data_IF_232458452171
#
_entry.id   IF_232458452171
#
_cell.length_a   1.000
_cell.length_b   1.000
_cell.length_c   1.000
_cell.angle_alpha   90.00
_cell.angle_beta   90.00
_cell.angle_gamma   90.00
#
_symmetry.space_group_name_H-M   'P 1'
#
loop_
_entity.id
_entity.type
_entity.pdbx_description
1 polymer ?
#
# COMPACT_ATOMS: atom_id res chain seq x y z
N UNK A 1 24.18 13.34 0.93
CA UNK A 1 22.84 11.89 1.07
C UNK A 1 21.77 12.11 -0.22
N UNK A 2 21.87 11.19 -0.75
CA UNK A 2 21.06 11.14 -2.32
C UNK A 2 19.73 11.49 -2.00
N UNK A 3 18.81 12.18 -2.39
CA UNK A 3 16.98 11.74 -2.22
C UNK A 3 16.76 12.04 -3.76
N UNK A 4 15.77 10.99 -3.95
CA UNK A 4 14.84 11.15 -5.17
C UNK A 4 13.12 11.94 -4.80
N UNK A 5 12.79 12.29 -5.81
CA UNK A 5 11.48 13.16 -5.91
C UNK A 5 10.77 12.39 -6.68
N UNK A 6 9.63 12.25 -6.90
CA UNK A 6 8.45 10.98 -7.60
C UNK A 6 7.41 12.42 -7.53
N UNK A 7 6.59 12.52 -7.94
CA UNK A 7 5.47 13.53 -7.95
C UNK A 7 4.36 12.96 -8.72
N UNK A 8 2.98 13.06 -8.42
CA UNK A 8 1.76 12.85 -9.33
C UNK A 8 1.72 13.90 -9.95
N UNK A 9 1.88 13.95 -11.93
CA UNK A 9 1.96 14.73 -13.08
C UNK A 9 1.09 15.24 -13.55
N UNK A 10 -0.01 14.83 -13.32
CA UNK A 10 -1.44 15.53 -13.64
C UNK A 10 -1.96 16.52 -12.62
N UNK A 11 -1.14 16.89 -11.91
CA UNK A 11 -1.03 18.49 -11.15
C UNK A 11 -0.21 19.30 -11.61
N UNK A 12 -0.36 20.52 -11.77
CA UNK A 12 0.99 20.99 -11.98
C UNK A 12 1.74 21.94 -10.69
N UNK A 13 0.89 22.16 -9.70
CA UNK A 13 1.75 22.72 -8.42
C UNK A 13 1.90 22.07 -7.96
N UNK A 14 1.66 20.80 -7.92
CA UNK A 14 2.69 19.19 -7.41
C UNK A 14 4.03 19.06 -7.87
N UNK A 15 3.39 19.52 -9.27
CA UNK A 15 5.03 19.69 -9.92
C UNK A 15 5.87 20.56 -9.40
N UNK A 16 5.32 21.55 -9.32
CA UNK A 16 6.03 22.82 -8.71
C UNK A 16 6.79 22.63 -7.59
N UNK A 17 5.39 22.09 -7.03
CA UNK A 17 7.08 21.77 -5.43
C UNK A 17 7.68 21.12 -5.18
N UNK A 18 7.29 19.59 -6.28
CA UNK A 18 8.67 19.21 -6.71
C UNK A 18 9.71 19.82 -7.00
N UNK A 19 9.64 20.90 -7.40
CA UNK A 19 10.97 21.67 -7.93
C UNK A 19 11.11 22.73 -6.91
N UNK A 20 10.24 23.20 -5.89
CA UNK A 20 10.55 23.89 -4.97
C UNK A 20 11.38 22.57 -3.47
N UNK A 21 11.20 21.72 -3.77
CA UNK A 21 12.03 20.08 -2.76
C UNK A 21 12.99 20.20 -3.46
N UNK A 22 13.07 20.07 -4.88
CA UNK A 22 14.65 19.94 -5.43
C UNK A 22 15.70 21.17 -4.59
N UNK A 23 15.21 22.31 -4.82
CA UNK A 23 15.78 23.11 -4.54
C UNK A 23 16.39 23.52 -2.76
N UNK A 24 15.35 23.28 -2.24
CA UNK A 24 15.46 23.25 -0.79
C UNK A 24 16.43 22.25 -0.70
N UNK A 25 16.83 21.00 -1.13
CA UNK A 25 17.45 19.79 -0.52
C UNK A 25 18.66 19.92 -1.65
N UNK A 26 19.24 20.49 -3.18
CA UNK A 26 20.46 21.37 -2.93
C UNK A 26 20.94 22.56 -2.44
N UNK A 27 20.16 23.12 -1.87
CA UNK A 27 20.62 24.27 -0.60
C UNK A 27 21.47 23.47 0.30
N UNK A 28 20.72 22.50 0.64
CA UNK A 28 21.58 21.48 1.76
C UNK A 28 22.58 20.90 1.63
N UNK A 29 23.04 20.76 0.37
CA UNK A 29 23.93 19.90 0.29
C UNK A 29 23.72 17.99 -0.32
N UNK A 30 22.23 18.72 -0.51
CA UNK A 30 21.99 16.64 -1.05
C UNK A 30 21.91 16.61 -2.83
N UNK A 31 22.39 15.48 -2.99
CA UNK A 31 22.56 15.10 -3.81
C UNK A 31 20.44 14.60 -5.03
N UNK A 32 20.06 14.91 -5.90
CA UNK A 32 18.56 14.95 -6.26
C UNK A 32 18.42 14.32 -7.62
N UNK A 33 17.36 13.48 -7.64
CA UNK A 33 16.68 13.31 -8.33
C UNK A 33 15.41 12.58 -9.22
N UNK A 34 15.33 13.04 -9.96
CA UNK A 34 13.77 12.70 -9.86
C UNK A 34 13.24 11.07 -11.31
N UNK A 35 11.97 10.53 -10.34
CA UNK A 35 11.78 9.74 -11.55
C UNK A 35 11.56 10.18 -12.69
N UNK A 36 11.65 8.80 -13.36
CA UNK A 36 11.62 9.43 -15.01
C UNK A 36 10.03 10.24 -15.68
N UNK A 37 9.00 9.37 -15.05
CA UNK A 37 7.47 10.24 -15.25
C UNK A 37 7.66 11.95 -14.61
N UNK A 38 7.97 12.11 -13.49
CA UNK A 38 8.21 13.53 -12.53
C UNK A 38 9.24 14.12 -13.64
N UNK A 39 10.13 13.50 -14.05
CA UNK A 39 11.06 14.19 -14.76
C UNK A 39 11.15 14.89 -16.29
N UNK A 40 10.35 13.86 -16.90
CA UNK A 40 9.20 13.82 -18.01
C UNK A 40 8.47 15.00 -18.20
N UNK A 41 7.48 15.20 -17.14
CA UNK A 41 6.80 16.39 -16.97
C UNK A 41 7.52 17.97 -16.50
N UNK A 42 8.48 17.77 -15.89
CA UNK A 42 9.50 18.90 -15.36
C UNK A 42 10.49 18.76 -17.15
N UNK A 43 10.71 18.78 -18.10
CA UNK A 43 11.50 18.61 -19.17
C UNK A 43 12.92 18.54 -18.88
N UNK A 44 13.45 17.34 -17.91
CA UNK A 44 14.06 16.92 -16.92
C UNK A 44 14.30 15.56 -17.29
N UNK A 45 15.92 15.33 -17.28
CA UNK A 45 16.29 14.15 -17.31
C UNK A 45 16.19 12.98 -15.52
N UNK A 46 15.73 11.53 -15.93
CA UNK A 46 14.94 11.04 -14.54
C UNK A 46 15.26 9.77 -14.96
N UNK A 47 15.20 9.06 -14.10
CA UNK A 47 15.48 7.12 -13.59
C UNK A 47 14.19 7.03 -13.35
N UNK A 48 13.88 5.22 -14.18
CA UNK A 48 13.07 4.37 -13.66
C UNK A 48 13.18 4.80 -12.53
N UNK A 49 11.79 4.08 -11.63
CA UNK A 49 11.51 3.91 -9.94
C UNK A 49 12.51 2.26 -10.09
N UNK A 50 12.43 1.41 -11.02
CA UNK A 50 13.18 0.45 -10.37
C UNK A 50 14.59 0.37 -10.73
N UNK A 51 15.19 1.42 -10.97
CA UNK A 51 16.79 1.62 -11.00
C UNK A 51 17.05 2.76 -10.47
N UNK A 52 16.16 3.36 -9.29
CA UNK A 52 16.77 4.30 -8.19
C UNK A 52 16.92 3.76 -7.12
N UNK A 53 18.59 4.34 -6.69
CA UNK A 53 19.62 4.29 -5.63
C UNK A 53 19.20 5.25 -4.90
N UNK A 54 19.01 5.29 -3.92
CA UNK A 54 19.09 6.60 -3.17
C UNK A 54 18.74 6.56 -1.26
N UNK A 55 18.94 7.33 -0.63
CA UNK A 55 18.84 7.12 0.97
C UNK A 55 17.25 7.56 0.97
N UNK A 56 16.46 8.29 0.33
CA UNK A 56 15.45 8.50 0.45
C UNK A 56 14.43 8.72 -0.79
N UNK A 57 13.02 8.64 -0.86
CA UNK A 57 11.83 8.70 -1.74
C UNK A 57 10.71 9.76 -1.58
N UNK A 58 10.89 10.79 -1.81
CA UNK A 58 9.95 12.14 -1.15
C UNK A 58 9.16 12.26 -2.61
N UNK A 59 7.30 11.98 -2.09
CA UNK A 59 6.67 11.57 -2.75
C UNK A 59 5.90 12.21 -2.75
N UNK A 60 5.36 13.72 -3.85
CA UNK A 60 4.37 14.35 -3.66
C UNK A 60 2.76 13.89 -4.76
N UNK A 61 1.92 13.33 -3.44
CA UNK A 61 1.12 13.04 -4.20
C UNK A 61 0.02 12.15 -3.19
N UNK A 62 -0.70 11.74 -3.84
CA UNK A 62 -2.16 10.67 -2.53
C UNK A 62 -1.49 9.56 -2.32
N UNK A 63 -2.14 8.46 -1.69
CA UNK A 63 -1.84 7.05 -1.47
C UNK A 63 -1.69 6.19 -2.82
N UNK A 64 -2.40 6.62 -3.84
CA UNK A 64 -2.24 5.75 -5.23
C UNK A 64 -0.46 6.21 -5.43
N UNK A 65 0.03 7.48 -5.56
CA UNK A 65 1.38 7.44 -5.88
C UNK A 65 2.39 6.85 -4.92
N UNK A 66 1.94 7.03 -3.52
CA UNK A 66 2.92 6.29 -3.00
C UNK A 66 2.54 4.60 -3.27
N UNK A 67 1.48 3.95 -3.30
CA UNK A 67 1.29 2.80 -3.62
C UNK A 67 2.22 2.30 -5.35
N UNK A 68 1.91 3.18 -5.90
CA UNK A 68 2.30 2.62 -7.40
C UNK A 68 4.50 3.34 -7.04
N UNK A 69 4.67 3.88 -6.23
CA UNK A 69 6.17 4.19 -6.05
C UNK A 69 7.03 3.50 -5.30
N UNK A 70 6.37 2.49 -4.21
CA UNK A 70 6.42 1.62 -3.50
C UNK A 70 6.46 0.01 -4.13
N UNK A 71 5.80 -0.10 -5.44
CA UNK A 71 5.28 -1.47 -6.10
C UNK A 71 6.30 -1.22 -7.01
N UNK A 72 7.17 -0.66 -7.88
CA UNK A 72 8.08 -0.25 -8.84
C UNK A 72 8.82 0.12 -8.36
N UNK A 73 9.57 0.22 -6.52
CA UNK A 73 11.18 0.12 -6.63
C UNK A 73 11.83 -1.23 -6.32
N UNK A 74 12.70 -1.58 -6.62
CA UNK A 74 13.27 -2.78 -6.85
C UNK A 74 14.47 -3.18 -5.30
N UNK A 75 13.96 -2.19 -4.35
CA UNK A 75 15.07 -2.54 -3.16
C UNK A 75 14.04 -2.01 -2.28
N UNK A 76 13.80 -1.58 -0.87
CA UNK A 76 13.25 -0.80 0.10
C UNK A 76 14.26 0.06 0.02
N UNK A 77 13.46 1.24 -0.07
CA UNK A 77 14.24 2.86 0.61
C UNK A 77 12.74 3.36 1.13
N UNK A 78 13.15 4.35 2.29
CA UNK A 78 13.00 4.94 3.20
C UNK A 78 11.82 5.99 1.96
N UNK A 79 10.55 6.32 2.36
CA UNK A 79 9.74 7.05 1.43
C UNK A 79 9.02 7.87 2.31
N UNK A 80 8.94 9.11 2.26
CA UNK A 80 8.52 10.12 2.65
C UNK A 80 7.12 10.71 2.32
N UNK A 81 6.10 10.38 2.45
CA UNK A 81 4.54 10.86 1.32
C UNK A 81 4.46 12.36 2.40
N UNK A 82 3.99 13.56 1.24
CA UNK A 82 3.49 14.97 1.31
C UNK A 82 2.04 14.67 0.43
N UNK A 83 1.28 14.83 1.32
CA UNK A 83 -0.23 14.81 1.06
C UNK A 83 -0.94 15.47 -0.37
N UNK A 84 -1.19 15.41 -1.48
CA UNK A 84 -1.08 16.41 -2.62
C UNK A 84 -2.55 15.86 -3.14
N UNK A 85 -3.51 15.74 -2.49
CA UNK A 85 -4.69 15.41 -3.09
C UNK A 85 -5.46 15.35 -1.88
N UNK A 86 -6.89 14.53 -2.17
CA UNK A 86 -7.88 14.13 -1.13
C UNK A 86 -7.01 13.32 0.18
N UNK A 87 -7.89 13.23 1.16
CA UNK A 87 -7.69 11.84 2.09
C UNK A 87 -6.94 11.36 2.02
N UNK A 88 -6.03 10.56 2.22
CA UNK A 88 -5.15 9.68 2.19
C UNK A 88 -4.26 9.64 3.83
N UNK A 89 -4.09 8.11 3.53
CA UNK A 89 -3.73 7.81 5.18
C UNK A 89 -1.86 7.27 5.05
N UNK A 90 -1.41 7.10 3.81
CA UNK A 90 0.03 6.90 4.12
C UNK A 90 0.98 8.00 3.50
N UNK A 91 0.39 9.12 3.28
CA UNK A 91 0.80 10.29 3.02
C UNK A 91 1.08 11.01 4.73
N UNK A 92 1.99 11.49 5.46
CA UNK A 92 2.55 11.78 6.43
C UNK A 92 2.57 13.50 6.51
N UNK A 93 2.78 14.27 5.74
CA UNK A 93 3.32 15.56 5.93
C UNK A 93 2.31 16.24 4.92
N UNK A 94 1.30 17.68 5.73
CA UNK A 94 1.11 18.65 4.36
C UNK A 94 1.79 19.81 4.17
N UNK A 95 1.74 19.98 2.65
CA UNK A 95 2.76 20.85 1.72
C UNK A 95 2.94 22.03 2.90
N UNK A 96 2.51 22.40 3.44
CA UNK A 96 2.91 23.91 4.35
C UNK A 96 3.69 23.51 5.40
N UNK A 97 4.33 21.99 5.82
CA UNK A 97 5.10 21.64 6.84
C UNK A 97 6.12 21.06 6.19
N UNK A 98 5.94 20.16 5.08
CA UNK A 98 6.82 19.83 4.21
C UNK A 98 8.42 19.99 4.61
N UNK A 99 8.70 21.28 4.02
CA UNK A 99 9.46 22.11 3.27
C UNK A 99 10.50 22.09 4.57
N UNK A 100 9.86 22.41 6.30
CA UNK A 100 10.72 22.71 7.01
C UNK A 100 11.15 21.37 7.71
N UNK A 101 10.14 19.87 7.40
CA UNK A 101 10.80 18.54 7.78
C UNK A 101 12.02 17.93 6.62
N UNK A 102 11.78 18.52 5.29
CA UNK A 102 12.82 17.96 4.55
C UNK A 102 14.23 18.83 4.75
N UNK A 103 14.11 20.05 5.37
CA UNK A 103 15.20 20.61 5.30
C UNK A 103 16.18 19.87 6.78
N UNK A 104 15.40 19.15 7.61
CA UNK A 104 16.37 18.29 8.40
C UNK A 104 16.47 17.17 8.01
N UNK A 105 16.19 16.56 7.22
CA UNK A 105 16.45 14.86 6.89
C UNK A 105 18.01 15.28 6.46
N UNK A 106 18.74 15.67 5.93
CA UNK A 106 20.36 15.65 5.85
C UNK A 106 21.20 15.11 6.81
N UNK A 107 20.47 15.43 8.19
CA UNK A 107 20.95 15.65 9.85
C UNK A 107 20.33 13.65 9.98
N UNK A 108 19.63 13.46 9.44
CA UNK A 108 19.30 11.94 9.73
C UNK A 108 17.91 12.16 10.02
N UNK A 109 17.03 10.86 9.82
CA UNK A 109 16.20 10.23 9.66
C UNK A 109 15.35 9.23 10.52
N UNK A 110 14.74 8.85 11.22
CA UNK A 110 14.38 7.33 11.93
C UNK A 110 13.61 6.47 10.68
N UNK A 111 13.60 5.61 10.59
CA UNK A 111 12.83 4.98 9.60
C UNK A 111 11.74 3.70 10.17
N UNK A 112 10.03 3.93 10.11
CA UNK A 112 9.16 2.77 10.62
C UNK A 112 8.45 1.76 9.14
N UNK A 113 8.94 0.64 9.70
CA UNK A 113 8.63 -0.80 9.14
C UNK A 113 7.13 -0.62 8.64
N UNK A 114 6.49 -1.12 7.69
CA UNK A 114 5.25 -1.40 7.64
C UNK A 114 5.33 -3.00 7.06
N UNK A 115 4.85 -3.75 7.16
CA UNK A 115 4.29 -5.10 7.06
C UNK A 115 4.02 -5.35 4.88
N UNK A 116 4.71 -6.11 4.30
CA UNK A 116 3.51 -6.23 3.42
C UNK A 116 3.31 -7.61 3.51
N UNK A 117 2.45 -8.03 1.63
CA UNK A 117 1.87 -9.20 2.00
C UNK A 117 2.44 -10.00 0.41
N UNK A 118 2.84 -11.36 1.25
CA UNK A 118 3.34 -11.82 -0.52
C UNK A 118 2.09 -12.70 -0.84
N UNK A 119 1.69 -12.93 -2.22
CA UNK A 119 0.65 -13.87 -2.79
C UNK A 119 0.90 -14.58 -3.61
N UNK A 120 1.25 -16.23 -3.45
CA UNK A 120 1.52 -17.51 -4.51
C UNK A 120 0.28 -17.75 -4.74
N UNK A 121 0.22 -18.30 -6.22
CA UNK A 121 -0.63 -19.83 -6.68
C UNK A 121 0.66 -20.58 -7.11
N UNK A 122 0.64 -22.08 -6.73
CA UNK A 122 1.00 -23.01 -7.45
C UNK A 122 2.70 -23.23 -7.33
N UNK A 123 3.10 -22.20 -6.04
CA UNK A 123 4.55 -22.04 -5.90
C UNK A 123 5.06 -20.96 -7.08
N UNK A 124 4.26 -20.08 -7.61
CA UNK A 124 4.31 -18.41 -8.05
C UNK A 124 3.89 -17.74 -7.45
N UNK A 125 4.86 -16.38 -6.91
CA UNK A 125 4.67 -15.09 -6.88
C UNK A 125 3.78 -14.82 -7.58
N UNK A 126 2.59 -14.30 -7.41
CA UNK A 126 1.35 -13.21 -7.74
C UNK A 126 2.17 -12.27 -7.88
N UNK A 127 1.91 -11.55 -6.38
CA UNK A 127 2.63 -9.55 -6.27
C UNK A 127 2.89 -9.93 -5.11
N UNK A 128 2.80 -8.93 -4.52
CA UNK A 128 3.02 -7.96 -2.94
C UNK A 128 1.74 -6.63 -2.71
N UNK A 129 1.24 -6.56 -2.24
CA UNK A 129 0.56 -5.81 -1.54
C UNK A 129 1.19 -5.13 -0.19
N UNK A 130 0.98 -3.61 -0.35
CA UNK A 130 1.25 -2.85 0.78
C UNK A 130 -0.03 -2.41 1.37
N UNK A 131 -1.25 -2.12 1.07
CA UNK A 131 -2.67 -2.27 1.56
C UNK A 131 -3.45 -3.60 1.51
N UNK A 132 -3.59 -3.59 0.38
CA UNK A 132 -4.82 -5.54 0.63
C UNK A 132 -4.45 -6.07 -0.53
N UNK A 133 -4.65 -7.22 -1.18
CA UNK A 133 -5.30 -7.95 -2.28
C UNK A 133 -6.37 -8.19 -1.98
N UNK A 134 -7.28 -8.27 -3.32
CA UNK A 134 -8.75 -7.97 -3.13
C UNK A 134 -9.25 -9.54 -3.96
N UNK A 135 -9.55 -10.56 -3.70
CA UNK A 135 -10.34 -11.83 -4.52
C UNK A 135 -11.96 -11.19 -4.72
N UNK A 136 -11.70 -11.03 -6.04
CA UNK A 136 -13.36 -10.19 -6.40
C UNK A 136 -13.99 -10.70 -7.71
N UNK A 137 -15.29 -11.17 -7.66
CA UNK A 137 -16.12 -11.90 -8.73
C UNK A 137 -16.25 -10.68 -10.03
N UNK A 138 -15.89 -11.85 -11.43
CA UNK A 138 -15.78 -10.89 -11.99
C UNK A 138 -17.13 -10.34 -13.21
N UNK A 139 -18.13 -11.46 -12.09
CA UNK A 139 -19.84 -11.38 -12.69
C UNK A 139 -20.08 -10.95 -11.58
N UNK A 140 -21.27 -9.38 -11.86
CA UNK A 140 -22.09 -8.64 -10.69
C UNK A 140 -22.81 -10.20 -10.33
N UNK A 141 -23.26 -10.21 -9.49
CA UNK A 141 -24.52 -10.82 -8.29
C UNK A 141 -24.11 -12.31 -8.68
N UNK A 142 -23.36 -12.69 -8.30
CA UNK A 142 -22.63 -13.92 -8.86
C UNK A 142 -21.58 -14.32 -7.45
N UNK A 143 -21.94 -14.29 -6.09
CA UNK A 143 -20.90 -14.93 -5.22
C UNK A 143 -19.88 -15.57 -5.37
N UNK A 144 -19.26 -15.69 -4.91
CA UNK A 144 -18.03 -16.84 -4.85
C UNK A 144 -17.78 -17.38 -3.45
N UNK A 145 -17.33 -18.44 -3.58
CA UNK A 145 -17.44 -19.98 -2.40
C UNK A 145 -15.79 -19.45 -1.91
N UNK A 146 -15.51 -19.45 -0.58
CA UNK A 146 -14.32 -19.70 -0.14
C UNK A 146 -14.64 -20.25 1.14
N UNK A 147 -13.28 -20.77 1.01
CA UNK A 147 -12.50 -21.49 2.43
C UNK A 147 -11.21 -20.87 2.89
N UNK A 148 -11.49 -20.74 4.11
CA UNK A 148 -9.93 -19.77 4.42
C UNK A 148 -9.46 -21.21 5.70
N UNK A 149 -8.19 -21.10 5.57
CA UNK A 149 -7.36 -22.63 6.10
C UNK A 149 -6.34 -21.66 7.01
N UNK A 150 -6.21 -22.16 8.13
CA UNK A 150 -4.86 -21.55 8.84
C UNK A 150 -4.36 -22.82 9.21
N UNK A 151 -3.02 -23.00 9.53
CA UNK A 151 -1.96 -24.39 9.85
C UNK A 151 -2.75 -25.39 9.32
N UNK A 152 -3.30 -25.92 8.51
CA UNK A 152 -4.14 -26.48 7.81
C UNK A 152 -5.17 -27.11 8.01
N UNK A 153 -6.07 -26.50 9.07
CA UNK A 153 -7.01 -26.54 9.32
C UNK A 153 -8.10 -25.25 9.19
N UNK A 154 -9.38 -25.75 8.64
CA UNK A 154 -10.23 -24.79 7.78
C UNK A 154 -10.84 -23.90 9.02
N UNK A 155 -10.55 -22.61 9.42
CA UNK A 155 -11.00 -21.31 10.15
C UNK A 155 -12.15 -20.91 9.57
N UNK A 156 -12.94 -20.85 8.11
CA UNK A 156 -13.71 -20.24 7.85
C UNK A 156 -14.11 -21.17 6.46
N UNK A 157 -15.47 -20.99 6.30
CA UNK A 157 -16.32 -20.69 5.19
C UNK A 157 -17.36 -20.10 4.43
N UNK A 158 -17.71 -19.48 3.61
CA UNK A 158 -18.12 -18.58 2.97
C UNK A 158 -18.79 -18.00 1.76
N UNK A 159 -19.86 -17.79 1.61
CA UNK A 159 -20.17 -17.15 0.15
C UNK A 159 -20.39 -15.52 0.18
N UNK A 160 -19.35 -14.51 -0.16
CA UNK A 160 -19.16 -13.56 -0.89
C UNK A 160 -19.18 -12.57 -2.18
N UNK A 161 -19.29 -11.56 -2.17
CA UNK A 161 -18.73 -10.73 -3.77
C UNK A 161 -17.23 -10.94 -3.83
N UNK A 162 -16.54 -10.86 -2.24
CA UNK A 162 -15.06 -11.33 -2.82
C UNK A 162 -14.67 -11.08 -1.10
N UNK A 163 -13.27 -11.03 -1.20
CA UNK A 163 -12.76 -11.32 -0.15
C UNK A 163 -11.07 -10.31 -0.22
N UNK A 164 -10.86 -9.48 0.95
CA UNK A 164 -10.13 -8.56 0.71
C UNK A 164 -8.94 -9.50 1.89
N UNK A 165 -7.57 -9.27 1.41
CA UNK A 165 -6.78 -9.82 2.31
C UNK A 165 -5.71 -8.59 2.63
N UNK A 166 -6.15 -8.00 3.78
CA UNK A 166 -5.29 -6.41 4.22
C UNK A 166 -4.25 -6.96 4.84
N UNK A 167 -3.01 -5.95 4.80
CA UNK A 167 -2.37 -5.83 5.85
C UNK A 167 -2.77 -4.54 7.04
N UNK A 168 -2.10 -4.68 8.23
CA UNK A 168 -2.59 -3.61 9.23
C UNK A 168 -2.59 -1.88 8.88
N UNK A 169 -1.80 -1.78 8.11
CA UNK A 169 -1.59 -0.63 6.91
C UNK A 169 -2.84 -0.24 6.28
N UNK A 170 -3.69 -1.45 5.65
CA UNK A 170 -4.64 -1.23 4.74
C UNK A 170 -5.72 -1.18 5.57
N UNK A 171 -5.52 -1.25 6.93
CA UNK A 171 -7.16 -1.17 7.34
C UNK A 171 -7.76 -0.26 7.62
N UNK A 172 -6.87 1.32 6.87
CA UNK A 172 -7.27 2.27 6.78
C UNK A 172 -8.19 2.86 5.11
N UNK A 173 -7.61 1.76 4.42
CA UNK A 173 -8.20 2.02 2.62
C UNK A 173 -8.93 0.57 2.77
N UNK A 174 -9.05 0.08 1.57
CA UNK A 174 -10.82 -0.68 1.37
C UNK A 174 -11.54 -1.45 2.46
N UNK A 175 -10.22 -2.31 2.91
CA UNK A 175 -10.48 -2.95 4.15
C UNK A 175 -11.74 -2.08 5.27
N UNK A 176 -11.40 -0.91 5.33
CA UNK A 176 -12.51 0.14 6.36
C UNK A 176 -13.76 0.08 6.04
N UNK A 177 -13.83 0.50 4.30
CA UNK A 177 -15.02 0.90 3.22
C UNK A 177 -15.51 -0.60 3.19
N UNK A 178 -15.44 -1.73 3.81
CA UNK A 178 -15.54 -2.99 4.10
C UNK A 178 -16.23 -3.43 5.16
N UNK A 179 -15.77 -2.72 6.12
CA UNK A 179 -16.44 -2.75 7.67
C UNK A 179 -15.73 -3.92 8.47
N UNK A 180 -13.81 -3.67 7.68
CA UNK A 180 -12.99 -4.07 8.60
C UNK A 180 -12.91 -3.22 9.87
N UNK A 181 -11.82 -3.60 11.04
CA UNK A 181 -11.42 -2.66 12.18
C UNK A 181 -10.42 -1.78 12.03
N UNK A 182 -10.12 -0.70 12.40
CA UNK A 182 -8.70 0.19 12.24
C UNK A 182 -7.63 -0.78 13.26
N UNK A 183 -6.39 -1.46 12.36
CA UNK A 183 -5.48 -2.33 13.12
C UNK A 183 -4.50 -1.29 13.29
N UNK A 184 -3.57 -0.99 14.51
CA UNK A 184 -2.46 -0.47 14.31
C UNK A 184 -1.62 -1.13 13.26
N UNK A 185 -0.67 0.08 12.49
CA UNK A 185 0.44 -0.45 11.35
C UNK A 185 0.94 -1.23 12.23
N UNK A 186 1.93 -1.30 13.66
CA UNK A 186 3.16 -1.91 13.95
C UNK A 186 2.71 -3.44 14.16
N UNK A 187 1.06 -3.39 14.34
CA UNK A 187 0.69 -5.26 14.76
C UNK A 187 1.27 -6.03 13.52
N UNK A 188 1.33 -6.96 13.47
CA UNK A 188 1.91 -7.77 12.53
C UNK A 188 0.72 -8.93 12.39
N UNK A 189 0.38 -9.12 11.59
CA UNK A 189 -0.90 -9.96 10.62
C UNK A 189 -1.48 -9.78 9.51
N UNK A 190 -2.37 -11.01 9.06
CA UNK A 190 -3.33 -10.46 7.99
C UNK A 190 -5.15 -10.27 8.54
N UNK A 191 -5.26 -9.05 7.72
CA UNK A 191 -6.71 -9.05 8.33
C UNK A 191 -7.88 -9.06 6.43
N UNK A 192 -8.91 -10.32 7.13
CA UNK A 192 -9.59 -11.02 6.60
C UNK A 192 -10.76 -10.23 6.40
N UNK A 193 -11.16 -9.34 5.27
CA UNK A 193 -12.24 -8.92 5.32
C UNK A 193 -13.72 -9.24 4.32
N UNK A 194 -14.48 -10.18 4.62
CA UNK A 194 -15.45 -10.87 3.41
C UNK A 194 -16.43 -9.44 3.26
N UNK A 195 -16.48 -9.28 1.58
CA UNK A 195 -17.43 -8.08 0.90
C UNK A 195 -18.61 -8.71 0.19
N UNK A 196 -19.54 -8.12 1.34
CA UNK A 196 -21.27 -8.62 0.97
C UNK A 196 -21.35 -9.99 1.04
N UNK A 197 -20.95 -10.56 2.13
CA UNK A 197 -20.90 -11.74 2.75
C UNK A 197 -22.34 -12.38 2.80
N UNK A 198 -23.14 -13.41 2.25
CA UNK A 198 -24.06 -13.72 2.34
C UNK A 198 -24.68 -14.39 3.96
N UNK A 199 -23.73 -14.85 4.78
CA UNK A 199 -24.19 -14.97 6.28
C UNK A 199 -24.14 -13.74 7.17
N UNK A 200 -24.71 -12.99 7.72
CA UNK A 200 -24.61 -12.30 8.69
C UNK A 200 -23.78 -12.57 9.83
N UNK A 201 -23.35 -13.73 9.88
CA UNK A 201 -22.65 -14.46 11.20
C UNK A 201 -21.18 -14.20 10.66
N UNK A 202 -20.59 -14.49 9.63
CA UNK A 202 -19.33 -13.87 8.41
C UNK A 202 -18.83 -13.21 8.99
N UNK A 203 -17.74 -12.57 9.93
CA UNK A 203 -16.79 -11.54 10.47
C UNK A 203 -15.37 -11.20 9.99
N UNK A 204 -15.17 -10.01 9.54
CA UNK A 204 -13.92 -9.96 9.79
C UNK A 204 -12.40 -10.64 10.62
N UNK A 205 -11.42 -11.45 9.84
CA UNK A 205 -10.43 -12.33 11.16
C UNK A 205 -9.09 -11.55 10.94
N UNK A 206 -8.45 -10.99 12.40
CA UNK A 206 -7.35 -11.09 12.02
C UNK A 206 -6.42 -12.28 12.44
N UNK A 207 -5.24 -12.53 11.60
CA UNK A 207 -4.68 -13.60 11.78
C UNK A 207 -2.89 -13.25 11.71
N UNK A 208 -2.25 -13.95 13.04
CA UNK A 208 -1.03 -13.90 13.38
C UNK A 208 -0.21 -13.86 11.78
N UNK A 209 0.51 -13.24 11.03
CA UNK A 209 1.26 -12.81 9.90
C UNK A 209 2.83 -14.41 10.26
N UNK A 210 2.61 -15.10 11.30
CA UNK A 210 3.58 -16.06 11.19
C UNK A 210 2.68 -17.55 10.90
N UNK A 211 1.25 -17.52 11.09
CA UNK A 211 0.48 -18.46 10.62
C UNK A 211 0.53 -18.83 8.75
N UNK A 212 0.50 -19.99 8.28
CA UNK A 212 0.25 -20.39 7.53
C UNK A 212 -1.30 -20.11 7.21
N UNK A 213 -1.46 -19.07 5.74
CA UNK A 213 -2.31 -18.94 5.78
C UNK A 213 -2.81 -19.31 3.99
N UNK A 214 -3.92 -20.14 3.90
CA UNK A 214 -4.43 -20.68 2.49
C UNK A 214 -5.68 -19.62 2.20
N UNK A 215 -6.43 -19.50 1.10
CA UNK A 215 -7.54 -19.04 0.59
C UNK A 215 -7.82 -20.19 -0.90
N UNK A 216 -8.63 -20.74 -0.57
CA UNK A 216 -8.99 -21.56 -1.31
C UNK A 216 -10.42 -20.61 -2.43
N UNK A 217 -10.62 -20.77 -2.98
CA UNK A 217 -11.36 -20.43 -4.05
C UNK A 217 -12.12 -21.43 -4.84
N UNK A 218 -13.44 -22.03 -3.93
CA UNK A 218 -14.11 -23.26 -4.42
C UNK A 218 -15.25 -22.75 -5.27
N UNK A 219 -14.93 -21.75 -6.43
CA UNK A 219 -16.22 -21.61 -7.19
C UNK A 219 -15.76 -21.68 -8.58
N UNK A 220 -16.95 -22.77 -9.04
CA UNK A 220 -16.95 -22.44 -10.69
C UNK A 220 -16.93 -21.64 -11.31
N UNK A 221 -16.98 -20.01 -10.92
CA UNK A 221 -17.11 -18.38 -11.54
C UNK A 221 -15.67 -18.22 -11.35
N UNK A 222 -15.09 -17.40 -12.17
CA UNK A 222 -14.26 -17.01 -13.00
C UNK A 222 -14.24 -15.76 -11.91
N UNK A 223 -12.84 -15.36 -10.83
CA UNK A 223 -12.64 -14.28 -9.98
C UNK A 223 -11.10 -13.94 -10.67
N UNK A 224 -11.10 -11.83 -9.38
CA UNK A 224 -9.89 -11.80 -10.04
C UNK A 224 -9.18 -11.44 -8.93
N UNK A 225 -7.84 -11.46 -8.68
CA UNK A 225 -7.01 -10.70 -7.77
C UNK A 225 -6.25 -9.34 -7.92
N UNK A 226 -7.22 -8.41 -7.44
CA UNK A 226 -6.91 -7.10 -7.97
C UNK A 226 -5.78 -7.12 -6.04
N UNK A 227 -4.81 -6.25 -6.88
CA UNK A 227 -3.23 -6.11 -5.41
C UNK A 227 -3.21 -4.33 -5.78
N UNK A 228 -3.48 -4.01 -3.98
CA UNK A 228 -2.81 -2.57 -4.01
C UNK A 228 -4.05 -1.29 -5.07
N UNK A 229 -5.20 -2.28 -5.87
CA UNK A 229 -6.11 -1.38 -6.81
C UNK A 229 -5.44 -1.12 -7.43
N UNK A 230 -4.27 -1.65 -8.43
CA UNK A 230 -3.36 -1.48 -9.86
C UNK A 230 -2.91 -2.81 -10.16
N UNK A 231 -3.04 -3.53 -9.65
CA UNK A 231 -2.37 -4.82 -10.55
C UNK A 231 -3.57 -5.77 -10.70
N UNK A 232 -4.02 -6.34 -11.53
CA UNK A 232 -5.15 -7.18 -11.60
C UNK A 232 -4.94 -8.26 -12.46
N UNK A 233 -4.92 -9.33 -11.84
CA UNK A 233 -4.81 -10.96 -12.03
C UNK A 233 -6.03 -11.94 -12.47
N UNK A 234 -5.89 -12.89 -13.25
CA UNK A 234 -7.31 -13.71 -13.35
C UNK A 234 -6.60 -14.63 -12.92
N UNK A 235 -7.67 -15.14 -11.86
CA UNK A 235 -7.27 -16.35 -10.96
C UNK A 235 -8.26 -17.64 -11.77
N UNK A 236 -8.97 -17.11 -12.58
CA UNK A 236 -9.35 -18.47 -13.14
C UNK A 236 -10.89 -19.12 -12.15
N UNK A 237 -10.97 -20.19 -12.12
CA UNK A 237 -11.76 -21.13 -11.72
C UNK A 237 -11.38 -21.97 -10.08
N UNK A 238 -11.62 -22.05 -9.49
CA UNK A 238 -10.96 -22.65 -8.33
C UNK A 238 -9.48 -22.91 -8.01
N UNK A 239 -8.84 -22.25 -7.21
CA UNK A 239 -7.41 -21.69 -6.85
C UNK A 239 -7.19 -21.26 -5.65
N UNK A 240 -5.85 -21.79 -5.24
CA UNK A 240 -5.52 -21.87 -3.87
C UNK A 240 -4.34 -20.64 -3.93
N UNK A 241 -4.66 -19.58 -2.74
CA UNK A 241 -3.63 -18.41 -3.15
C UNK A 241 -3.11 -18.56 -1.47
N UNK A 242 -2.09 -18.70 -1.27
CA UNK A 242 -1.51 -18.67 -0.52
C UNK A 242 -0.41 -17.29 0.25
N UNK A 243 -0.71 -16.96 1.45
CA UNK A 243 -0.73 -15.78 1.89
C UNK A 243 0.58 -15.71 2.41
N UNK A 244 1.09 -15.23 2.80
CA UNK A 244 2.66 -15.21 3.65
C UNK A 244 2.66 -13.41 3.94
N UNK A 245 3.53 -12.94 4.97
CA UNK A 245 4.37 -11.93 4.92
C UNK A 245 5.56 -11.76 3.98
N UNK A 246 5.22 -11.07 3.34
CA UNK A 246 6.71 -10.43 2.65
C UNK A 246 8.28 -10.25 2.87
N UNK A 247 9.19 -10.99 2.30
CA UNK A 247 10.81 -10.28 2.93
C UNK A 247 10.96 -9.51 3.81
N UNK A 248 10.79 -8.41 2.46
CA UNK A 248 10.83 -7.27 2.61
C UNK A 248 9.35 -6.34 2.88
N UNK A 249 9.85 -5.41 4.13
CA UNK A 249 9.12 -4.53 4.43
C UNK A 249 8.63 -2.99 3.17
N UNK A 250 7.74 -2.48 3.77
CA UNK A 250 7.98 -0.75 3.00
C UNK A 250 8.05 -0.16 4.31
N UNK A 251 9.23 1.04 4.04
CA UNK A 251 9.98 1.65 4.68
C UNK A 251 9.21 2.99 4.22
N UNK A 252 9.14 3.71 5.57
CA UNK A 252 8.71 5.15 6.03
C UNK A 252 9.66 5.78 6.44
N UNK A 253 9.45 7.12 6.19
CA UNK A 253 10.67 7.81 7.32
C UNK A 253 9.64 8.57 8.45
N UNK A 254 10.02 8.35 9.37
CA UNK A 254 8.83 8.51 10.86
C UNK A 254 9.07 9.71 11.23
N UNK A 255 7.71 10.30 10.62
CA UNK A 255 7.41 11.56 11.12
C UNK A 255 6.89 11.74 12.78
N UNK A 256 7.55 10.91 13.39
CA UNK A 256 6.83 11.04 14.96
C UNK A 256 5.37 11.54 15.29
N UNK A 257 4.19 11.04 14.12
CA UNK A 257 3.25 11.72 14.01
C UNK A 257 2.12 9.99 15.12
N UNK A 258 1.17 9.96 15.94
CA UNK A 258 0.57 9.26 16.23
C UNK A 258 -0.65 8.73 15.31
N UNK A 259 -0.21 7.53 14.90
CA UNK A 259 -1.57 7.14 14.10
C UNK A 259 -3.13 6.93 14.06
N UNK A 260 -2.97 6.95 15.27
CA UNK A 260 -4.61 7.19 16.08
C UNK A 260 -4.70 8.46 15.97
N UNK A 261 -4.36 9.94 16.26
CA UNK A 261 -4.50 11.07 15.84
C UNK A 261 -4.60 11.09 14.52
N UNK A 262 -3.90 10.71 13.67
CA UNK A 262 -4.24 10.89 12.15
C UNK A 262 -5.31 10.55 11.72
N UNK A 263 -5.63 9.29 11.99
CA UNK A 263 -6.99 8.93 11.72
C UNK A 263 -8.78 9.49 12.14
N UNK A 264 -8.21 10.14 13.68
CA UNK A 264 -9.01 10.85 14.11
C UNK A 264 -9.35 12.05 13.14
N UNK A 265 -8.48 12.57 13.08
CA UNK A 265 -8.23 13.87 12.20
C UNK A 265 -8.60 13.91 10.57
N UNK A 266 -8.69 12.71 10.22
CA UNK A 266 -8.56 12.54 8.70
C UNK A 266 -10.50 11.91 8.62
N UNK A 267 -11.13 10.79 9.71
CA UNK A 267 -12.13 10.57 9.92
C UNK A 267 -13.13 11.53 9.93
N UNK A 268 -12.74 12.72 10.56
CA UNK A 268 -13.85 14.06 10.74
C UNK A 268 -13.83 14.83 9.83
N UNK A 269 -12.86 14.38 8.68
CA UNK A 269 -12.99 15.71 7.67
C UNK A 269 -13.75 15.01 6.73
N UNK A 270 -13.98 13.80 6.65
CA UNK A 270 -14.94 13.09 5.99
C UNK A 270 -16.35 13.52 5.79
#
# INVERSE_FOLDING_TARGET
MKIAVVSRIDNPDALAFARKIRSSLTKSGCDTLFDQDTARALGLEGIPLAKIHADAVIIVGGDGTILRTISELHHPIPVLGINWGEVGFLADLEPEEALDFISTMPDGFSVEERMRISLFKDGKRLGVALNEALIVTTRPAKMLHFSISVDGSVADHFRADGLLISTPTGSTAYAMSAGGPIVDPRIHGFLLVPLAPYMLSSRPHLICDNRSLEISLESAKPANLVIDGQQTIELGISSVIQVVRSEYPALFVDVKRNFFEKVDKKLRNL
#
